data_IF_468661207607
#
_entry.id   IF_468661207607
#
_cell.length_a   1.000
_cell.length_b   1.000
_cell.length_c   1.000
_cell.angle_alpha   90.00
_cell.angle_beta   90.00
_cell.angle_gamma   90.00
#
_symmetry.space_group_name_H-M   'P 1'
#
loop_
_entity.id
_entity.type
_entity.pdbx_description
1 polymer ?
#
# COMPACT_ATOMS: atom_id res chain seq x y z
N UNK A 1 2.80 17.35 27.53
CA UNK A 1 4.41 16.61 27.44
C UNK A 1 5.35 16.96 26.70
N UNK A 2 6.11 17.34 26.76
CA UNK A 2 7.00 18.06 25.55
C UNK A 2 8.15 16.68 25.59
N UNK A 3 8.28 15.95 24.38
CA UNK A 3 9.04 14.55 23.68
C UNK A 3 10.49 15.66 23.80
N UNK A 4 11.44 15.60 24.07
CA UNK A 4 12.82 15.69 23.39
C UNK A 4 12.70 14.57 21.83
N UNK A 5 12.91 15.56 21.38
CA UNK A 5 13.18 14.42 19.96
C UNK A 5 14.46 15.11 19.30
N UNK A 6 15.33 13.75 18.59
CA UNK A 6 16.45 13.72 18.00
C UNK A 6 16.26 13.95 16.93
N UNK A 7 14.97 14.78 16.59
CA UNK A 7 14.80 14.62 14.62
C UNK A 7 14.84 16.23 14.32
N UNK A 8 15.73 15.91 13.00
CA UNK A 8 16.23 17.39 12.56
C UNK A 8 15.45 17.40 11.28
N UNK A 9 14.56 18.42 11.05
CA UNK A 9 14.02 18.23 9.54
C UNK A 9 15.56 18.81 8.64
N UNK A 10 15.17 18.90 7.31
CA UNK A 10 16.04 19.24 6.04
C UNK A 10 15.41 20.66 6.46
N UNK A 11 16.98 21.35 5.72
CA UNK A 11 17.02 22.63 6.34
C UNK A 11 16.31 23.53 5.38
N UNK A 12 16.04 23.23 4.24
CA UNK A 12 15.30 23.33 3.12
C UNK A 12 13.75 22.87 2.53
N UNK A 13 13.12 21.85 3.30
CA UNK A 13 11.73 22.16 4.18
C UNK A 13 11.56 22.26 5.33
N UNK A 14 11.53 23.50 5.85
CA UNK A 14 11.15 24.19 7.15
C UNK A 14 9.46 24.00 7.67
N UNK A 15 9.10 24.05 8.91
CA UNK A 15 7.99 24.28 8.77
C UNK A 15 6.99 22.87 8.79
N UNK A 16 5.81 23.20 9.50
CA UNK A 16 5.16 21.53 9.69
C UNK A 16 4.81 20.85 8.61
N UNK A 17 4.78 21.22 7.68
CA UNK A 17 3.87 20.72 5.87
C UNK A 17 5.06 20.81 5.13
N UNK A 18 5.80 21.36 4.95
CA UNK A 18 6.88 21.69 3.77
C UNK A 18 7.62 19.79 3.33
N UNK A 19 7.58 18.94 4.15
CA UNK A 19 8.06 17.65 4.25
C UNK A 19 7.09 16.92 3.93
N UNK A 20 5.84 17.10 3.86
CA UNK A 20 4.69 16.33 3.52
C UNK A 20 4.12 16.86 2.15
N UNK A 21 4.27 17.84 1.64
CA UNK A 21 3.79 18.65 0.47
C UNK A 21 4.90 17.81 -0.29
N UNK A 22 6.07 18.03 0.13
CA UNK A 22 7.23 17.15 -1.03
C UNK A 22 7.05 16.07 -1.04
N UNK A 23 6.99 15.30 0.10
CA UNK A 23 7.38 13.35 -0.40
C UNK A 23 6.12 12.85 -0.88
N UNK A 24 4.60 13.97 -0.77
CA UNK A 24 3.22 13.86 -1.68
C UNK A 24 3.58 13.86 -3.74
N UNK A 25 4.27 15.15 -3.50
CA UNK A 25 4.31 15.48 -5.30
C UNK A 25 5.86 15.15 -5.95
N UNK A 26 6.71 14.87 -5.00
CA UNK A 26 8.14 14.67 -5.76
C UNK A 26 8.87 13.79 -5.82
N UNK A 27 8.44 12.59 -5.06
CA UNK A 27 8.87 11.39 -4.59
C UNK A 27 9.01 10.35 -5.76
N UNK A 28 10.03 10.32 -6.12
CA UNK A 28 10.39 9.10 -7.26
C UNK A 28 10.57 8.42 -6.15
N UNK A 29 9.91 7.22 -6.33
CA UNK A 29 9.50 5.78 -6.12
C UNK A 29 9.74 4.36 -7.22
N UNK A 30 10.03 3.41 -6.80
CA UNK A 30 9.93 2.18 -8.07
C UNK A 30 8.22 2.07 -7.97
N UNK A 31 8.41 1.76 -9.35
CA UNK A 31 7.18 0.83 -10.21
C UNK A 31 7.16 -0.21 -10.23
N UNK A 32 7.66 -1.21 -9.56
CA UNK A 32 7.68 -2.68 -9.54
C UNK A 32 6.64 -3.15 -10.68
N UNK A 33 7.04 -3.95 -11.51
CA UNK A 33 6.33 -4.95 -12.43
C UNK A 33 5.61 -5.65 -11.67
N UNK A 34 4.32 -5.77 -11.64
CA UNK A 34 2.90 -6.37 -10.40
C UNK A 34 1.78 -6.85 -11.27
N UNK A 35 2.07 -8.56 -11.40
CA UNK A 35 1.13 -9.33 -11.77
C UNK A 35 -0.16 -9.41 -11.03
N UNK A 36 -1.65 -8.64 -11.88
CA UNK A 36 -2.71 -8.63 -11.15
C UNK A 36 -3.24 -9.89 -10.91
N UNK A 37 -4.09 -10.25 -10.19
CA UNK A 37 -4.92 -11.44 -9.86
C UNK A 37 -6.07 -10.99 -9.38
N UNK A 38 -7.12 -11.41 -9.93
CA UNK A 38 -8.32 -11.59 -8.84
C UNK A 38 -9.37 -12.61 -8.72
N UNK A 39 -9.25 -12.98 -7.18
CA UNK A 39 -9.58 -13.77 -6.76
C UNK A 39 -11.11 -13.77 -5.93
N UNK A 40 -12.54 -14.93 -6.07
CA UNK A 40 -13.66 -15.37 -6.14
C UNK A 40 -13.64 -15.52 -4.40
N UNK A 41 -14.26 -14.86 -3.90
CA UNK A 41 -15.04 -15.21 -2.38
C UNK A 41 -15.62 -15.70 -2.06
N UNK A 42 -15.85 -16.73 -0.91
CA UNK A 42 -17.19 -16.96 -0.61
C UNK A 42 -18.82 -16.63 -0.47
N UNK A 43 -18.56 -15.81 -0.04
CA UNK A 43 -20.05 -14.54 -0.34
C UNK A 43 -20.21 -13.88 -2.06
N UNK A 44 -19.67 -14.66 -2.90
CA UNK A 44 -19.80 -14.44 -4.17
C UNK A 44 -19.50 -12.81 -4.69
N UNK A 45 -18.55 -12.43 -3.71
CA UNK A 45 -17.72 -11.41 -4.29
C UNK A 45 -16.69 -11.36 -4.58
N UNK A 46 -15.32 -10.41 -5.22
CA UNK A 46 -14.12 -10.35 -5.29
C UNK A 46 -13.54 -9.93 -4.59
N UNK A 47 -11.70 -9.75 -4.95
CA UNK A 47 -11.00 -9.09 -4.14
C UNK A 47 -9.84 -9.07 -5.53
N UNK A 48 -8.95 -7.78 -5.75
CA UNK A 48 -8.15 -7.93 -6.77
C UNK A 48 -6.64 -8.11 -5.84
N UNK A 49 -5.55 -8.66 -6.66
CA UNK A 49 -3.97 -8.81 -5.16
C UNK A 49 -3.44 -8.14 -6.70
N UNK A 50 -2.39 -7.82 -6.48
CA UNK A 50 -0.83 -7.13 -7.11
C UNK A 50 0.32 -8.27 -6.37
N UNK A 51 0.67 -8.60 -7.53
CA UNK A 51 1.53 -10.02 -7.04
C UNK A 51 3.01 -8.96 -7.23
N UNK A 52 4.05 -9.51 -6.17
CA UNK A 52 5.65 -9.08 -6.61
C UNK A 52 6.23 -10.21 -6.22
N UNK A 53 6.83 -11.15 -7.30
CA UNK A 53 7.25 -12.94 -7.07
C UNK A 53 8.58 -13.32 -7.59
N UNK A 54 9.53 -11.83 -7.37
CA UNK A 54 10.72 -12.51 -7.83
C UNK A 54 11.78 -12.84 -6.85
N UNK A 55 11.32 -12.54 -5.60
CA UNK A 55 12.70 -13.14 -4.13
C UNK A 55 11.95 -14.88 -3.99
N UNK A 56 12.92 -15.07 -3.40
CA UNK A 56 13.29 -16.51 -2.54
C UNK A 56 12.46 -16.14 -1.17
N UNK A 57 12.37 -14.93 -0.33
CA UNK A 57 11.62 -15.17 1.30
C UNK A 57 10.33 -15.40 1.41
N UNK A 58 10.24 -14.71 1.93
CA UNK A 58 8.26 -14.52 2.66
C UNK A 58 7.87 -13.91 2.28
N UNK A 59 6.26 -13.93 1.43
CA UNK A 59 5.36 -13.20 1.24
C UNK A 59 5.05 -12.37 2.06
N UNK A 60 5.04 -11.05 1.91
CA UNK A 60 4.32 -10.00 2.92
C UNK A 60 3.26 -9.22 1.78
N UNK A 61 1.77 -9.22 2.88
CA UNK A 61 0.70 -8.53 2.44
C UNK A 61 0.77 -7.03 2.76
N UNK A 62 0.16 -6.54 1.56
CA UNK A 62 0.53 -5.19 1.68
C UNK A 62 -1.10 -4.65 1.99
N UNK A 63 -1.53 -3.67 2.89
CA UNK A 63 -2.71 -3.28 3.27
C UNK A 63 -3.06 -1.77 3.05
N UNK A 64 -3.48 -1.39 1.90
CA UNK A 64 -3.47 -0.09 1.61
C UNK A 64 -4.52 0.71 2.73
N UNK A 65 -4.31 2.15 3.03
CA UNK A 65 -4.70 3.12 3.72
C UNK A 65 -5.82 3.61 2.55
N UNK A 66 -6.73 4.13 3.84
CA UNK A 66 -8.23 4.93 2.81
C UNK A 66 -8.06 5.16 1.52
N UNK A 67 -8.74 4.87 0.25
CA UNK A 67 -8.65 5.33 -0.92
C UNK A 67 -7.37 4.86 -1.99
N UNK A 68 -7.08 3.97 -1.14
CA UNK A 68 -5.54 3.42 -1.87
C UNK A 68 -5.69 2.38 -3.35
N UNK A 69 -4.46 2.55 -3.70
CA UNK A 69 -4.39 1.48 -4.54
C UNK A 69 -2.87 1.12 -4.95
N UNK A 70 -2.72 -0.06 -6.30
CA UNK A 70 -1.00 -0.19 -6.76
C UNK A 70 -0.25 1.49 -6.77
N UNK A 71 -0.75 2.54 -7.26
CA UNK A 71 -0.36 3.52 -7.83
C UNK A 71 -0.03 4.22 -6.42
N UNK A 72 -0.49 4.14 -5.23
CA UNK A 72 0.04 4.94 -4.06
C UNK A 72 1.10 4.43 -3.51
N UNK A 73 1.80 5.78 -2.83
CA UNK A 73 3.03 5.97 -2.60
C UNK A 73 3.62 4.83 -1.52
N UNK A 74 2.73 4.66 -0.79
CA UNK A 74 2.81 4.23 0.45
C UNK A 74 3.01 2.59 -0.01
N UNK A 75 2.52 1.59 -1.16
CA UNK A 75 2.45 0.73 -1.33
C UNK A 75 3.83 0.54 -2.23
N UNK A 76 3.96 1.56 -3.47
CA UNK A 76 5.09 1.89 -3.72
C UNK A 76 6.46 1.29 -3.31
N UNK A 77 6.34 2.35 -2.15
CA UNK A 77 7.60 2.16 -1.04
C UNK A 77 8.01 0.84 -0.44
N UNK A 78 6.78 0.20 0.11
CA UNK A 78 6.60 -1.07 0.28
C UNK A 78 7.51 -2.07 -0.51
N UNK A 79 6.59 -1.96 -1.78
CA UNK A 79 6.97 -3.35 -2.89
C UNK A 79 9.05 -3.11 -2.90
N UNK A 80 8.95 -1.48 -3.00
CA UNK A 80 10.52 -1.15 -3.24
C UNK A 80 11.10 -1.87 -2.14
N UNK A 81 11.19 -1.45 -1.17
CA UNK A 81 11.94 -2.22 -0.21
C UNK A 81 11.80 -3.62 0.14
N UNK A 82 10.78 -4.22 -0.15
CA UNK A 82 10.46 -5.40 0.08
C UNK A 82 11.31 -6.89 -1.35
N UNK A 83 11.29 -5.86 -2.21
CA UNK A 83 12.43 -6.41 -3.64
C UNK A 83 13.50 -5.98 -3.15
N UNK A 84 14.00 -5.16 -2.49
CA UNK A 84 15.27 -4.85 -2.12
C UNK A 84 15.88 -5.67 -1.17
N UNK A 85 14.88 -6.46 -0.04
CA UNK A 85 15.58 -7.85 0.81
C UNK A 85 15.08 -8.78 0.09
N UNK A 86 14.65 -9.53 -1.18
CA UNK A 86 14.81 -10.57 -1.66
C UNK A 86 13.32 -11.37 -1.41
N UNK A 87 12.49 -10.60 -0.94
CA UNK A 87 11.41 -10.66 -0.35
C UNK A 87 10.51 -11.14 -1.37
N UNK A 88 9.20 -11.26 -1.27
CA UNK A 88 7.87 -11.39 -2.27
C UNK A 88 7.00 -10.98 -1.54
N UNK A 89 6.32 -9.76 -2.59
CA UNK A 89 5.12 -8.94 -1.89
C UNK A 89 3.44 -9.23 -2.67
N UNK A 90 2.66 -8.92 -1.83
CA UNK A 90 1.10 -8.80 -2.53
C UNK A 90 0.59 -7.70 -1.75
N UNK A 91 -0.01 -6.77 -2.57
CA UNK A 91 -1.24 -5.87 -1.96
C UNK A 91 -2.35 -6.78 -2.46
N UNK A 92 -3.07 -6.69 -1.08
CA UNK A 92 -4.59 -6.59 -1.49
C UNK A 92 -5.24 -5.42 -1.25
N UNK A 93 -6.16 -5.39 -2.58
CA UNK A 93 -6.82 -4.39 -2.87
C UNK A 93 -8.44 -5.11 -1.94
N UNK A 94 -8.30 -3.41 -0.88
CA UNK A 94 -9.86 -3.67 -0.27
C UNK A 94 -11.10 -3.40 -1.26
N UNK A 95 -12.16 -3.77 -0.91
CA UNK A 95 -13.59 -4.08 -1.94
C UNK A 95 -13.83 -2.36 -2.07
N UNK A 96 -14.20 -2.41 -3.81
CA UNK A 96 -14.11 -1.29 -4.38
C UNK A 96 -13.53 -0.04 -4.12
N UNK A 97 -11.80 -0.60 -4.24
CA UNK A 97 -10.69 -0.19 -4.54
C UNK A 97 -10.05 -0.58 -6.08
N UNK A 98 -9.00 0.30 -6.57
CA UNK A 98 -8.87 0.43 -7.45
C UNK A 98 -9.85 0.67 -8.95
N UNK A 99 -10.80 1.50 -8.86
CA UNK A 99 -11.24 1.68 -10.18
C UNK A 99 -12.50 0.58 -10.13
N UNK A 100 -12.43 -0.29 -9.55
CA UNK A 100 -13.76 -1.48 -9.70
C UNK A 100 -14.59 -1.74 -8.28
N UNK A 101 -16.19 -1.34 -8.98
CA UNK A 101 -17.37 -1.72 -7.78
C UNK A 101 -17.43 -3.15 -7.81
N UNK A 102 -17.32 -3.35 -6.62
CA UNK A 102 -17.61 -4.58 -5.48
C UNK A 102 -19.51 -5.14 -6.32
N UNK A 103 -19.57 -6.70 -6.17
CA UNK A 103 -20.94 -6.55 -6.61
C UNK A 103 -21.43 -6.41 -5.17
N UNK A 104 -21.15 -6.84 -4.14
CA UNK A 104 -21.99 -6.53 -2.80
C UNK A 104 -21.21 -5.03 -2.50
N UNK A 105 -22.89 -4.55 -1.86
CA UNK A 105 -22.74 -3.23 -1.39
C UNK A 105 -21.92 -3.13 -0.12
N UNK A 106 -20.65 -3.59 0.14
CA UNK A 106 -19.59 -3.85 1.56
C UNK A 106 -18.37 -3.02 1.22
N UNK A 107 -18.66 -1.82 2.20
CA UNK A 107 -17.30 -1.13 2.11
C UNK A 107 -16.68 -2.07 3.67
N UNK A 108 -14.88 -1.48 3.06
CA UNK A 108 -14.04 -1.32 4.04
C UNK A 108 -13.86 -0.36 4.92
N UNK A 109 -13.51 -0.66 6.34
CA UNK A 109 -12.88 0.72 6.95
C UNK A 109 -11.02 0.65 7.68
N UNK A 110 -10.54 0.74 8.14
CA UNK A 110 -9.44 0.76 9.08
C UNK A 110 -9.45 -0.58 9.94
N UNK A 111 -10.26 -1.26 9.90
CA UNK A 111 -10.20 -2.57 10.73
C UNK A 111 -10.84 -3.45 9.95
N UNK A 112 -10.78 -3.14 8.89
CA UNK A 112 -11.58 -4.58 7.95
C UNK A 112 -10.39 -5.75 7.96
N UNK A 113 -10.56 -6.65 7.94
CA UNK A 113 -9.93 -7.73 8.02
C UNK A 113 -10.52 -8.96 7.85
N UNK A 114 -11.57 -9.24 7.17
CA UNK A 114 -12.27 -10.75 7.18
C UNK A 114 -12.15 -11.16 5.70
N UNK A 115 -11.70 -10.70 4.96
CA UNK A 115 -10.91 -11.03 3.58
C UNK A 115 -9.44 -10.99 4.17
N UNK A 116 -8.70 -11.37 4.94
CA UNK A 116 -7.27 -12.25 5.16
C UNK A 116 -7.25 -13.36 6.01
N UNK A 117 -8.71 -13.47 6.32
CA UNK A 117 -8.93 -14.97 7.00
C UNK A 117 -8.76 -16.07 6.12
#
# INVERSE_FOLDING_TARGET
>A
MKVKSVFRPSCWLPGPHWQTIWASRFRSLPSPDTKKEQIELDDGDFINLYWLTEGNGPIVIIVHGLEGDFSSNNVKAMFGVISKIGWNGVLLLNRNCGGVSNRLQRTYHAGETGDLD
#
